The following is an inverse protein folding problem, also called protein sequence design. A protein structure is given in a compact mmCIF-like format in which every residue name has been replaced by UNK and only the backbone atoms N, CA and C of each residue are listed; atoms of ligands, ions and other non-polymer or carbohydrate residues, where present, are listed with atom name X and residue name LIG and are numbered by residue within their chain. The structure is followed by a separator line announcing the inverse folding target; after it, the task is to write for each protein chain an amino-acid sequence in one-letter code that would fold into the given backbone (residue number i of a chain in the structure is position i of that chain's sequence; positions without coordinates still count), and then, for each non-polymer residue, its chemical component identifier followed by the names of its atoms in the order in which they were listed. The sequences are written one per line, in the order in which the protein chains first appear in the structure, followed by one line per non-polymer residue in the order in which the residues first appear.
data_IF_549822022872
#
_entry.id   IF_549822022872
#
_cell.length_a   1.000
_cell.length_b   1.000
_cell.length_c   1.000
_cell.angle_alpha   90.00
_cell.angle_beta   90.00
_cell.angle_gamma   90.00
#
_symmetry.space_group_name_H-M   'P 1'
#
loop_
_entity.id
_entity.type
_entity.pdbx_description
1 polymer ?
#
# COMPACT_ATOMS: atom_id res chain seq x y z
N UNK A 1 3.56 -6.68 22.96
CA UNK A 1 4.53 -6.48 21.59
C UNK A 1 5.56 -5.44 21.77
N UNK A 2 6.45 -5.07 21.99
CA UNK A 2 7.15 -3.79 22.21
C UNK A 2 7.80 -3.57 20.38
N UNK A 3 6.99 -2.52 20.36
CA UNK A 3 6.83 -1.45 19.17
C UNK A 3 8.27 -1.03 18.93
N UNK A 4 9.19 -1.02 19.39
CA UNK A 4 10.74 -0.97 19.64
C UNK A 4 11.36 -2.90 19.33
N UNK A 5 11.57 -3.72 18.43
CA UNK A 5 11.61 -4.88 18.10
C UNK A 5 12.70 -5.60 19.63
N UNK A 6 12.42 -5.25 21.06
CA UNK A 6 13.57 -5.49 22.27
C UNK A 6 12.84 -5.63 23.34
N UNK A 7 12.71 -6.93 24.12
CA UNK A 7 12.84 -7.08 25.46
C UNK A 7 13.93 -8.56 25.85
N UNK A 8 14.48 -8.53 27.23
CA UNK A 8 15.11 -7.56 28.28
C UNK A 8 16.71 -7.48 28.02
N UNK A 9 17.79 -6.18 27.23
CA UNK A 9 18.95 -6.37 27.51
C UNK A 9 19.25 -4.74 27.26
N UNK A 10 19.37 -3.94 28.64
CA UNK A 10 19.19 -2.63 28.56
C UNK A 10 20.61 -1.90 27.72
N UNK A 11 20.62 -2.01 26.47
CA UNK A 11 20.97 -0.82 25.66
C UNK A 11 19.72 -0.25 24.97
N UNK A 12 19.89 0.88 25.52
CA UNK A 12 18.47 2.15 24.97
C UNK A 12 17.93 1.87 23.46
N UNK A 13 17.35 3.13 23.30
CA UNK A 13 17.16 2.81 21.92
C UNK A 13 17.90 4.27 21.10
N UNK A 14 18.73 3.40 20.34
CA UNK A 14 19.60 4.50 19.12
C UNK A 14 19.38 4.66 17.93
N UNK A 15 20.23 5.81 17.64
CA UNK A 15 19.87 5.69 15.86
C UNK A 15 19.66 5.00 14.94
N UNK A 16 19.66 3.67 15.29
CA UNK A 16 20.03 2.37 14.42
C UNK A 16 18.53 1.37 15.07
N UNK A 17 18.27 1.87 16.27
CA UNK A 17 16.81 0.63 16.78
C UNK A 17 15.63 0.53 15.01
N UNK A 18 15.65 -0.66 14.53
CA UNK A 18 14.28 -0.08 14.02
C UNK A 18 12.64 -0.19 14.46
N UNK A 19 12.39 0.00 13.96
CA UNK A 19 10.83 0.21 14.69
C UNK A 19 9.82 -0.34 13.37
N UNK A 20 8.82 -0.59 13.93
CA UNK A 20 7.51 -1.11 13.11
C UNK A 20 6.98 0.09 12.17
N UNK A 21 7.46 1.01 11.01
CA UNK A 21 6.98 1.95 10.44
C UNK A 21 5.40 1.68 9.74
N UNK A 22 4.88 1.06 10.21
CA UNK A 22 3.17 0.76 10.08
C UNK A 22 2.33 1.33 8.40
N UNK A 23 2.27 2.55 8.31
CA UNK A 23 1.54 2.81 7.42
C UNK A 23 2.28 3.46 5.97
N UNK A 24 3.80 3.74 7.06
CA UNK A 24 4.59 4.73 6.30
C UNK A 24 5.03 4.30 5.03
N UNK A 25 4.65 2.80 5.19
CA UNK A 25 5.64 2.21 3.93
C UNK A 25 4.39 2.20 2.54
N UNK A 26 3.54 2.68 2.60
CA UNK A 26 2.25 3.23 1.81
C UNK A 26 3.41 4.05 0.80
N UNK A 27 4.05 5.34 1.16
CA UNK A 27 4.94 6.11 0.29
C UNK A 27 6.00 5.44 -0.57
N UNK A 28 6.42 3.84 -0.17
CA UNK A 28 7.69 3.75 -0.65
C UNK A 28 6.51 2.63 -1.91
N UNK A 29 5.90 2.22 -1.35
CA UNK A 29 4.74 1.29 -2.38
C UNK A 29 4.02 2.74 -3.49
N UNK A 30 4.28 3.68 -3.07
CA UNK A 30 3.45 5.06 -4.35
C UNK A 30 4.87 5.46 -4.98
N UNK A 31 5.66 5.21 -4.42
CA UNK A 31 7.10 5.94 -5.10
C UNK A 31 7.33 4.48 -6.00
N UNK A 32 7.28 3.23 -5.59
CA UNK A 32 7.27 1.89 -6.89
C UNK A 32 6.47 2.10 -7.92
N UNK A 33 5.22 2.55 -7.88
CA UNK A 33 3.90 2.88 -8.93
C UNK A 33 4.91 4.01 -9.57
N UNK A 34 4.66 4.98 -8.87
CA UNK A 34 5.62 6.16 -10.42
C UNK A 34 6.63 6.13 -10.66
N UNK A 35 7.70 4.77 -10.50
CA UNK A 35 8.53 4.51 -11.09
C UNK A 35 8.19 4.03 -12.52
N UNK A 36 6.90 3.33 -11.99
CA UNK A 36 6.43 2.37 -13.64
C UNK A 36 6.11 3.26 -14.68
N UNK A 37 4.97 3.91 -14.11
CA UNK A 37 4.63 5.14 -15.05
C UNK A 37 5.72 5.74 -15.90
N UNK A 38 6.74 6.13 -14.92
CA UNK A 38 7.89 6.83 -15.75
C UNK A 38 8.60 6.05 -16.45
N UNK A 39 9.22 5.04 -16.31
CA UNK A 39 9.30 3.72 -17.40
C UNK A 39 8.28 3.29 -18.30
N UNK A 40 7.16 3.99 -18.24
CA UNK A 40 5.59 3.69 -19.41
C UNK A 40 5.45 2.14 -19.51
N UNK A 41 5.61 1.34 -18.02
CA UNK A 41 4.97 0.07 -18.28
C UNK A 41 3.91 0.03 -17.80
N UNK A 42 3.35 1.01 -16.46
CA UNK A 42 2.08 1.28 -16.90
C UNK A 42 1.49 2.72 -16.96
N UNK A 43 0.25 3.07 -17.16
CA UNK A 43 -0.58 4.48 -17.51
C UNK A 43 -1.63 4.73 -16.21
N UNK A 44 -1.43 5.64 -15.88
CA UNK A 44 -2.33 6.40 -14.48
C UNK A 44 -3.77 6.31 -14.33
N UNK A 45 -4.08 6.42 -15.47
CA UNK A 45 -5.33 6.30 -15.60
C UNK A 45 -6.08 5.20 -16.49
N UNK A 46 -5.21 3.97 -16.67
CA UNK A 46 -5.43 2.91 -17.03
C UNK A 46 -6.25 2.09 -15.85
N UNK A 47 -7.41 1.25 -16.13
CA UNK A 47 -8.13 0.37 -15.47
C UNK A 47 -7.01 -0.39 -15.10
N UNK A 48 -7.00 -0.72 -13.52
CA UNK A 48 -6.44 -1.87 -12.95
C UNK A 48 -6.76 -3.12 -13.92
N UNK A 49 -8.18 -3.60 -13.99
CA UNK A 49 -8.08 -4.48 -14.66
C UNK A 49 -7.62 -4.70 -16.21
N UNK A 50 -6.89 -3.60 -16.39
CA UNK A 50 -6.00 -3.87 -17.54
C UNK A 50 -4.90 -5.20 -17.50
N UNK A 51 -3.89 -4.71 -16.37
CA UNK A 51 -2.38 -5.31 -15.57
C UNK A 51 -3.49 -6.32 -15.02
N UNK A 52 -4.55 -6.89 -14.22
CA UNK A 52 -4.85 -7.85 -13.66
C UNK A 52 -6.52 -7.97 -13.96
N UNK A 53 -7.19 -8.61 -14.87
CA UNK A 53 -8.37 -9.19 -14.94
C UNK A 53 -9.01 -9.57 -14.12
N UNK A 54 -8.78 -10.65 -13.19
CA UNK A 54 -9.59 -10.95 -11.77
C UNK A 54 -10.43 -9.49 -10.91
N UNK A 55 -9.26 -8.46 -10.81
CA UNK A 55 -9.62 -7.08 -9.91
C UNK A 55 -11.05 -6.80 -11.06
N UNK A 56 -11.37 -6.49 -12.02
CA UNK A 56 -11.95 -5.78 -12.61
C UNK A 56 -13.72 -6.61 -12.20
N UNK A 57 -13.63 -7.67 -11.15
CA UNK A 57 -15.17 -8.25 -10.71
C UNK A 57 -15.62 -7.21 -9.90
N UNK A 58 -17.32 -8.04 -9.69
CA UNK A 58 -17.73 -7.18 -8.93
C UNK A 58 -17.96 -6.05 -8.74
N UNK A 59 -17.83 -5.10 -10.28
CA UNK A 59 -18.07 -3.54 -10.46
C UNK A 59 -16.86 -2.88 -10.15
N UNK A 60 -15.75 -3.54 -10.32
CA UNK A 60 -14.32 -2.72 -10.16
C UNK A 60 -13.74 -2.60 -11.59
N UNK A 61 -14.47 -2.89 -12.92
CA UNK A 61 -13.90 -2.82 -14.24
C UNK A 61 -13.25 -1.32 -14.42
N UNK A 62 -14.07 -0.29 -14.40
CA UNK A 62 -14.05 0.69 -13.92
C UNK A 62 -12.51 1.87 -13.30
N UNK A 63 -12.25 0.91 -12.10
CA UNK A 63 -11.15 1.60 -11.14
C UNK A 63 -9.74 1.68 -11.78
N UNK A 64 -9.36 3.02 -11.48
CA UNK A 64 -7.51 3.11 -12.53
C UNK A 64 -6.35 3.04 -11.12
N UNK A 65 -5.61 3.07 -11.95
CA UNK A 65 -4.26 3.32 -10.72
C UNK A 65 -4.24 4.52 -10.06
N UNK A 66 -5.27 5.45 -10.32
CA UNK A 66 -4.59 7.08 -9.45
C UNK A 66 -6.21 7.06 -8.67
N UNK A 67 -7.26 5.98 -9.08
CA UNK A 67 -7.86 5.69 -7.75
C UNK A 67 -7.50 4.41 -6.95
N UNK A 68 -6.77 4.12 -6.66
CA UNK A 68 -5.80 3.31 -5.93
C UNK A 68 -4.77 3.68 -5.07
N UNK A 69 -4.17 4.96 -5.99
CA UNK A 69 -3.34 5.94 -5.04
C UNK A 69 -3.64 6.70 -4.32
N UNK A 70 -5.47 6.90 -4.35
CA UNK A 70 -5.68 7.83 -3.74
C UNK A 70 -6.85 7.64 -3.02
N UNK A 71 -7.09 6.47 -2.96
CA UNK A 71 -7.73 5.64 -1.89
C UNK A 71 -9.13 5.20 -2.51
N UNK A 72 -9.49 5.90 -4.14
CA UNK A 72 -10.64 6.06 -4.53
C UNK A 72 -11.51 4.65 -5.39
N UNK A 73 -10.59 3.75 -5.09
CA UNK A 73 -10.93 2.44 -5.82
C UNK A 73 -11.98 1.43 -5.77
N UNK A 74 -12.93 2.00 -4.48
CA UNK A 74 -13.87 1.72 -3.73
C UNK A 74 -13.59 0.39 -3.33
N UNK A 75 -13.22 -0.10 -2.40
CA UNK A 75 -12.41 -0.83 -2.18
C UNK A 75 -13.06 -1.18 -0.92
N UNK A 76 -13.77 -1.57 0.30
CA UNK A 76 -14.03 -1.57 1.24
C UNK A 76 -13.49 -2.93 2.62
N UNK A 77 -13.16 -2.41 3.13
CA UNK A 77 -12.57 -3.60 4.24
C UNK A 77 -13.00 -4.18 5.64
N UNK A 78 -13.85 -5.13 4.97
CA UNK A 78 -15.27 -4.76 6.23
C UNK A 78 -14.51 -5.65 7.09
N UNK A 79 -13.37 -6.46 7.19
CA UNK A 79 -13.03 -7.05 8.63
C UNK A 79 -12.06 -5.94 9.75
N UNK A 80 -12.30 -4.85 9.04
CA UNK A 80 -11.69 -4.16 10.41
C UNK A 80 -12.65 -3.19 11.21
N UNK A 81 -14.28 -3.61 10.68
CA UNK A 81 -15.24 -2.75 10.75
C UNK A 81 -16.19 -4.63 11.41
N UNK A 82 -16.14 -5.81 11.60
CA UNK A 82 -16.48 -6.41 12.20
C UNK A 82 -16.10 -6.54 13.69
N UNK A 83 -16.76 -5.85 14.64
CA UNK A 83 -17.42 -6.31 15.94
C UNK A 83 -17.57 -8.17 16.32
#
# INVERSE_FOLDING_TARGET
MDIAGSSPASSGITIDTPFITFSVSKAFTAAAIWHLLDTGKIKLDAPIAHYWPEFGQKGKATATIRHALLHQADIPAPHLYSQ
#
